data_IF_024033453681
#
_entry.id   IF_024033453681
#
_cell.length_a   1.000
_cell.length_b   1.000
_cell.length_c   1.000
_cell.angle_alpha   90.00
_cell.angle_beta   90.00
_cell.angle_gamma   90.00
#
_symmetry.space_group_name_H-M   'P 1'
#
loop_
_entity.id
_entity.type
_entity.pdbx_description
1 polymer ?
#
# COMPACT_ATOMS: atom_id res chain seq x y z
N UNK A 1 19.79 -4.03 -72.15
CA UNK A 1 18.91 -4.42 -71.51
C UNK A 1 18.68 -5.97 -70.88
N UNK A 2 18.47 -6.04 -69.81
CA UNK A 2 17.43 -5.42 -68.53
C UNK A 2 17.86 -6.07 -67.59
N UNK A 3 17.78 -5.20 -66.25
CA UNK A 3 18.01 -5.66 -65.06
C UNK A 3 16.96 -6.51 -64.32
N UNK A 4 17.38 -6.86 -63.43
CA UNK A 4 16.39 -7.28 -62.20
C UNK A 4 16.93 -6.66 -60.83
N UNK A 5 16.10 -5.74 -59.85
CA UNK A 5 15.96 -5.28 -58.66
C UNK A 5 15.65 -5.76 -57.87
N UNK A 6 16.72 -6.37 -57.04
CA UNK A 6 16.21 -6.91 -56.09
C UNK A 6 16.43 -5.65 -54.71
N UNK A 7 14.84 -5.78 -54.20
CA UNK A 7 14.99 -5.07 -53.44
C UNK A 7 15.07 -5.31 -52.39
N UNK A 8 15.71 -4.39 -51.23
CA UNK A 8 15.83 -4.12 -50.06
C UNK A 8 14.58 -4.33 -48.99
N UNK A 9 14.08 -5.45 -48.77
CA UNK A 9 13.33 -5.63 -47.49
C UNK A 9 13.81 -4.91 -46.33
N UNK A 10 13.37 -3.61 -46.19
CA UNK A 10 13.88 -2.97 -44.61
C UNK A 10 12.66 -4.02 -43.54
N UNK A 11 13.40 -4.34 -42.92
CA UNK A 11 13.12 -5.27 -41.89
C UNK A 11 12.51 -4.12 -40.50
N UNK A 12 10.88 -3.48 -40.57
CA UNK A 12 10.48 -2.37 -39.45
C UNK A 12 10.78 -3.48 -38.19
N UNK A 13 11.81 -3.15 -37.72
CA UNK A 13 11.36 -3.77 -35.89
C UNK A 13 10.52 -2.38 -35.58
N UNK A 14 9.04 -3.04 -35.30
CA UNK A 14 8.22 -1.70 -34.57
C UNK A 14 9.18 -1.57 -33.35
N UNK A 15 8.98 -0.13 -33.40
CA UNK A 15 9.21 0.49 -31.86
C UNK A 15 7.87 0.82 -30.88
N UNK A 16 8.51 0.13 -30.26
CA UNK A 16 7.45 -0.15 -28.84
C UNK A 16 7.84 1.57 -28.02
N UNK A 17 6.95 2.32 -27.69
CA UNK A 17 7.76 3.19 -27.12
C UNK A 17 7.00 3.04 -25.22
N UNK A 18 7.97 3.41 -24.65
CA UNK A 18 7.88 3.37 -22.94
C UNK A 18 7.71 5.06 -22.51
N UNK A 19 6.70 4.96 -21.58
CA UNK A 19 6.90 6.23 -20.65
C UNK A 19 6.92 6.21 -19.54
N UNK A 20 7.81 6.81 -18.82
CA UNK A 20 8.76 6.76 -17.49
C UNK A 20 7.12 7.55 -16.41
N UNK A 21 6.76 7.14 -15.26
CA UNK A 21 5.66 7.71 -14.28
C UNK A 21 6.92 8.29 -13.21
N UNK A 22 6.62 9.29 -12.87
CA UNK A 22 6.69 9.68 -11.58
C UNK A 22 5.84 11.00 -11.18
N UNK A 23 6.40 11.31 -9.47
CA UNK A 23 5.23 12.44 -8.93
C UNK A 23 6.50 13.68 -9.04
N UNK A 24 8.06 13.70 -9.45
CA UNK A 24 8.30 14.83 -9.81
C UNK A 24 8.16 15.60 -10.68
N UNK A 25 7.87 17.06 -10.57
CA UNK A 25 7.41 17.88 -11.74
C UNK A 25 8.44 18.36 -12.50
N UNK A 26 9.83 17.61 -12.05
CA UNK A 26 11.08 17.57 -13.00
C UNK A 26 11.64 16.60 -13.76
N UNK A 27 12.03 16.17 -14.78
CA UNK A 27 12.61 15.22 -15.47
C UNK A 27 13.19 14.48 -14.09
N UNK A 28 12.67 13.03 -13.83
CA UNK A 28 13.70 12.37 -13.04
C UNK A 28 15.13 11.86 -13.20
N UNK A 29 16.10 12.13 -12.04
CA UNK A 29 17.24 11.97 -12.07
C UNK A 29 18.06 10.41 -12.03
N UNK A 30 17.04 9.93 -11.37
CA UNK A 30 17.26 8.79 -10.60
C UNK A 30 16.50 7.38 -10.82
N UNK A 31 16.68 6.28 -11.44
CA UNK A 31 15.60 5.06 -11.53
C UNK A 31 14.93 5.25 -10.56
N UNK A 32 15.40 5.06 -9.42
CA UNK A 32 14.48 5.61 -7.93
C UNK A 32 12.92 6.39 -7.82
N UNK A 33 13.21 7.33 -8.80
CA UNK A 33 12.08 8.36 -8.50
C UNK A 33 11.34 7.65 -9.89
N UNK A 34 11.79 7.09 -10.50
CA UNK A 34 10.54 6.73 -11.64
C UNK A 34 9.63 5.69 -10.89
N UNK A 35 8.16 5.60 -10.52
CA UNK A 35 7.07 4.89 -10.07
C UNK A 35 6.72 3.65 -10.87
N UNK A 36 7.54 3.80 -12.20
CA UNK A 36 7.21 2.56 -13.39
C UNK A 36 6.97 3.33 -14.64
N UNK A 37 6.51 1.92 -15.67
CA UNK A 37 6.91 2.47 -16.95
C UNK A 37 5.41 2.13 -17.74
N UNK A 38 4.89 2.73 -18.55
CA UNK A 38 3.96 2.80 -19.40
C UNK A 38 4.06 2.42 -20.96
N UNK A 39 3.78 0.94 -21.57
CA UNK A 39 3.99 0.57 -22.78
C UNK A 39 2.65 1.07 -23.34
N UNK A 40 3.13 1.51 -24.45
CA UNK A 40 2.00 2.19 -25.40
C UNK A 40 1.95 1.45 -26.76
N UNK A 41 1.32 0.77 -27.31
CA UNK A 41 1.06 -0.01 -28.56
C UNK A 41 0.86 1.44 -29.50
N UNK A 42 1.46 1.16 -31.05
CA UNK A 42 1.83 1.93 -31.86
C UNK A 42 0.21 1.77 -32.90
N UNK A 43 -0.22 2.84 -33.37
CA UNK A 43 -1.88 3.17 -33.88
C UNK A 43 -2.22 4.26 -33.17
N UNK A 44 -2.42 4.69 -32.44
CA UNK A 44 -2.77 6.09 -31.72
C UNK A 44 -1.66 6.89 -31.34
N UNK A 45 -1.79 8.01 -32.37
CA UNK A 45 -0.89 8.91 -31.93
C UNK A 45 -1.15 9.54 -30.30
N UNK A 46 -0.59 10.00 -29.17
CA UNK A 46 -0.95 10.64 -27.92
C UNK A 46 -1.99 11.83 -28.16
N UNK A 47 -3.39 11.17 -28.52
CA UNK A 47 -4.17 11.78 -28.06
C UNK A 47 -4.32 11.53 -26.75
N UNK A 48 -3.97 12.44 -25.46
CA UNK A 48 -4.50 12.76 -24.27
C UNK A 48 -5.61 13.10 -24.70
N UNK A 49 -6.61 12.05 -23.88
CA UNK A 49 -8.49 12.17 -24.43
C UNK A 49 -8.50 13.57 -23.35
N UNK A 50 -9.56 14.80 -23.60
CA UNK A 50 -9.82 15.39 -22.29
C UNK A 50 -9.77 15.30 -20.82
N UNK A 51 -9.90 13.78 -20.45
CA UNK A 51 -9.37 13.33 -19.27
C UNK A 51 -8.09 12.55 -18.78
N UNK A 52 -6.79 13.27 -19.26
CA UNK A 52 -5.77 12.81 -18.96
C UNK A 52 -5.30 11.41 -19.66
N UNK A 53 -3.97 11.40 -19.38
CA UNK A 53 -3.55 9.53 -19.77
C UNK A 53 -3.91 8.74 -18.70
N UNK A 54 -5.16 7.68 -19.03
CA UNK A 54 -5.47 6.76 -18.49
C UNK A 54 -4.32 5.80 -18.37
N UNK A 55 -3.90 5.35 -16.73
CA UNK A 55 -2.78 4.04 -16.30
C UNK A 55 -3.72 2.97 -16.31
N UNK A 56 -3.19 2.00 -16.84
CA UNK A 56 -4.03 0.50 -16.99
C UNK A 56 -2.56 -0.37 -16.07
N UNK A 57 -3.41 -1.27 -15.20
CA UNK A 57 -2.47 -2.42 -14.47
C UNK A 57 -1.93 -3.18 -15.98
N UNK A 58 -2.86 -3.51 -17.03
CA UNK A 58 -1.69 -4.85 -17.90
C UNK A 58 -1.00 -3.57 -18.83
N UNK A 59 -0.68 -2.55 -19.11
CA UNK A 59 0.28 -1.54 -19.47
C UNK A 59 1.44 -0.79 -18.58
N UNK A 60 1.00 -1.21 -17.37
CA UNK A 60 1.93 -0.91 -16.54
C UNK A 60 3.29 -1.53 -16.07
N UNK A 61 4.29 -1.24 -15.92
CA UNK A 61 5.40 -2.18 -15.11
C UNK A 61 6.28 -1.44 -13.81
N UNK A 62 5.45 -1.94 -13.03
CA UNK A 62 6.26 -1.71 -11.37
C UNK A 62 7.55 -1.02 -11.61
N UNK A 63 8.24 -0.37 -11.23
CA UNK A 63 9.82 0.23 -10.95
C UNK A 63 10.08 -0.52 -9.09
N UNK A 64 10.90 -1.31 -8.89
CA UNK A 64 11.20 -1.74 -7.36
C UNK A 64 12.00 -1.24 -6.96
N UNK A 65 12.98 -0.40 -7.21
CA UNK A 65 14.20 0.74 -6.86
C UNK A 65 12.65 1.99 -6.11
N UNK A 66 11.64 1.90 -7.17
CA UNK A 66 10.87 3.28 -6.48
C UNK A 66 10.07 2.69 -5.04
N UNK A 67 9.48 1.35 -5.24
CA UNK A 67 8.33 0.53 -4.62
C UNK A 67 9.47 0.03 -3.12
N UNK A 68 10.91 -0.01 -3.20
CA UNK A 68 11.56 0.11 -1.95
C UNK A 68 11.69 1.34 -1.36
N UNK A 69 11.95 2.46 -2.02
CA UNK A 69 12.29 3.89 -1.64
C UNK A 69 10.57 3.94 -0.64
N UNK A 70 9.24 3.85 -1.67
CA UNK A 70 7.83 4.36 -1.09
C UNK A 70 8.05 3.67 0.32
N UNK A 71 8.02 1.89 0.31
CA UNK A 71 8.33 1.75 1.15
C UNK A 71 8.96 2.13 2.86
N UNK A 72 10.65 2.33 2.45
CA UNK A 72 11.16 3.03 3.52
C UNK A 72 10.75 4.47 3.83
N UNK A 73 10.25 5.08 2.90
CA UNK A 73 9.63 6.50 3.45
C UNK A 73 8.48 6.23 4.00
N UNK A 74 7.83 5.22 3.92
CA UNK A 74 6.42 5.59 4.35
C UNK A 74 6.52 5.26 5.85
N UNK A 75 7.60 3.87 6.08
CA UNK A 75 8.00 3.29 7.19
C UNK A 75 9.08 4.75 8.25
N UNK A 76 9.40 5.77 7.31
CA UNK A 76 10.43 6.60 7.71
C UNK A 76 9.25 7.42 9.02
N UNK A 77 7.94 7.63 8.42
CA UNK A 77 7.15 8.46 8.62
C UNK A 77 6.62 8.20 9.88
N UNK A 78 6.46 8.75 11.16
CA UNK A 78 6.02 8.50 12.28
C UNK A 78 4.78 8.01 12.19
N UNK A 79 4.04 6.94 13.07
CA UNK A 79 2.95 6.62 12.89
C UNK A 79 1.88 7.56 13.90
N UNK A 80 1.28 8.81 13.48
CA UNK A 80 0.70 9.38 13.87
C UNK A 80 -0.93 8.75 13.88
N UNK A 81 -1.74 8.84 14.83
CA UNK A 81 -2.90 8.76 15.12
C UNK A 81 -3.22 7.94 16.37
N UNK A 82 -4.61 7.37 15.89
CA UNK A 82 -5.25 6.74 16.59
C UNK A 82 -5.56 4.79 16.22
N UNK A 83 -5.11 4.22 16.87
CA UNK A 83 -5.62 2.75 16.83
C UNK A 83 -6.26 2.02 17.92
N UNK A 84 -6.64 0.95 17.23
CA UNK A 84 -7.47 0.44 17.69
C UNK A 84 -7.14 -0.99 18.54
N UNK A 85 -7.33 -1.19 19.81
CA UNK A 85 -6.56 -2.77 20.31
C UNK A 85 -7.63 -4.06 20.35
N UNK A 86 -7.13 -4.53 19.31
CA UNK A 86 -8.70 -5.84 19.00
C UNK A 86 -8.84 -6.90 19.94
N UNK A 87 -10.18 -6.98 20.62
CA UNK A 87 -10.65 -8.38 20.78
C UNK A 87 -10.42 -9.45 19.52
N UNK A 88 -9.59 -10.55 19.73
CA UNK A 88 -9.25 -11.41 18.56
C UNK A 88 -10.48 -12.91 18.70
N UNK A 89 -11.14 -12.98 19.61
CA UNK A 89 -12.08 -13.65 19.50
C UNK A 89 -13.15 -13.82 18.27
N UNK A 90 -13.11 -12.52 17.10
CA UNK A 90 -13.80 -12.45 16.03
C UNK A 90 -13.13 -11.40 14.98
N UNK A 91 -12.59 -12.18 14.38
CA UNK A 91 -11.35 -11.26 13.42
C UNK A 91 -11.76 -10.45 12.73
N UNK A 92 -11.91 -9.26 12.26
CA UNK A 92 -12.45 -9.03 11.18
C UNK A 92 -12.02 -9.35 9.75
N UNK A 93 -12.69 -9.29 8.86
CA UNK A 93 -12.25 -9.50 7.55
C UNK A 93 -11.25 -8.83 6.82
N UNK A 94 -10.06 -9.58 6.36
CA UNK A 94 -8.51 -9.12 5.56
C UNK A 94 -9.14 -7.75 5.50
N UNK A 95 -8.43 -6.60 5.73
CA UNK A 95 -8.34 -5.00 5.88
C UNK A 95 -9.48 -4.25 6.02
N UNK A 96 -10.16 -4.63 7.49
CA UNK A 96 -11.27 -4.40 7.86
C UNK A 96 -11.09 -3.71 9.67
N UNK A 97 -11.63 -2.71 9.53
CA UNK A 97 -11.37 -2.14 11.23
C UNK A 97 -12.65 -3.24 11.78
N UNK A 98 -12.24 -3.93 13.17
CA UNK A 98 -13.25 -4.91 13.97
C UNK A 98 -14.54 -3.44 14.05
N UNK A 99 -15.57 -4.62 14.28
CA UNK A 99 -16.91 -3.48 15.03
C UNK A 99 -16.24 -3.25 16.24
N UNK A 100 -17.08 -2.37 16.97
CA UNK A 100 -17.10 -1.61 18.40
C UNK A 100 -17.21 -2.70 19.80
N UNK A 101 -17.84 -3.92 19.29
CA UNK A 101 -17.75 -4.62 20.29
C UNK A 101 -17.08 -5.53 20.65
N UNK A 102 -15.99 -5.62 19.49
CA UNK A 102 -14.27 -6.51 19.33
C UNK A 102 -13.41 -5.47 19.21
N UNK A 103 -13.59 -4.32 20.08
CA UNK A 103 -12.94 -3.10 20.27
C UNK A 103 -12.75 -3.33 21.48
N UNK A 104 -11.17 -3.32 21.91
CA UNK A 104 -11.06 -3.10 23.76
C UNK A 104 -11.40 -1.49 23.73
N UNK A 105 -10.55 -0.70 23.38
CA UNK A 105 -10.13 0.52 23.43
C UNK A 105 -9.40 1.15 22.53
N UNK A 106 -9.07 2.71 22.13
CA UNK A 106 -8.39 2.87 21.45
C UNK A 106 -7.26 3.88 22.05
N UNK A 107 -5.99 3.83 21.76
CA UNK A 107 -4.84 4.87 22.07
C UNK A 107 -4.29 5.93 20.94
N UNK A 108 -4.06 6.83 21.45
CA UNK A 108 -3.36 7.89 20.65
C UNK A 108 -1.87 7.53 19.97
N UNK A 109 -1.78 7.34 18.89
CA UNK A 109 0.20 7.44 18.67
C UNK A 109 0.62 8.76 18.41
N UNK A 110 1.62 9.46 18.83
CA UNK A 110 2.68 10.26 19.01
C UNK A 110 3.99 9.90 18.93
N UNK A 111 4.49 10.35 17.51
CA UNK A 111 6.25 10.41 17.26
C UNK A 111 6.35 8.44 17.67
N UNK A 112 5.57 7.98 17.10
CA UNK A 112 5.47 6.44 16.81
C UNK A 112 5.83 5.66 18.06
N UNK A 113 4.96 6.56 19.22
CA UNK A 113 5.12 6.19 20.76
C UNK A 113 3.05 6.18 21.29
N UNK A 114 3.31 5.05 21.93
CA UNK A 114 1.59 5.14 22.19
C UNK A 114 1.61 5.77 23.45
N UNK A 115 0.03 6.81 23.41
CA UNK A 115 0.50 8.10 24.56
C UNK A 115 -0.65 7.28 25.79
N UNK A 116 -0.13 6.17 26.47
CA UNK A 116 -1.10 5.87 27.22
C UNK A 116 -2.15 6.32 28.43
N UNK A 117 -1.99 7.54 28.41
CA UNK A 117 -2.83 8.79 28.90
C UNK A 117 -4.00 9.43 28.09
N UNK A 118 -3.92 8.90 27.02
CA UNK A 118 -5.04 8.50 26.01
C UNK A 118 -5.68 7.60 25.97
N UNK A 119 -5.45 6.72 26.42
CA UNK A 119 -6.57 4.97 26.35
C UNK A 119 -7.93 5.52 26.65
N UNK A 120 -8.89 5.27 25.59
CA UNK A 120 -10.02 5.21 25.95
C UNK A 120 -11.05 3.79 25.73
N UNK A 121 -11.26 3.53 26.56
CA UNK A 121 -11.64 1.97 26.51
C UNK A 121 -13.25 2.07 25.73
N UNK A 122 -13.24 1.01 25.00
CA UNK A 122 -14.55 1.00 23.96
C UNK A 122 -16.14 0.63 24.94
N UNK A 123 -16.87 1.42 25.18
CA UNK A 123 -17.92 1.58 25.97
C UNK A 123 -19.05 0.22 25.79
N UNK A 124 -18.82 -0.68 24.39
CA UNK A 124 -19.76 -1.27 23.81
C UNK A 124 -19.13 -3.12 23.63
N UNK A 125 -17.89 -2.80 24.01
CA UNK A 125 -16.81 -3.92 24.91
C UNK A 125 -17.61 -4.49 25.95
N UNK A 126 -17.28 -6.09 25.77
CA UNK A 126 -17.70 -7.06 26.60
C UNK A 126 -16.68 -8.13 27.27
N UNK A 127 -16.59 -7.94 28.37
CA UNK A 127 -15.86 -9.26 28.44
C UNK A 127 -16.14 -10.83 28.53
N UNK A 128 -17.01 -11.24 28.46
CA UNK A 128 -17.64 -12.00 27.91
C UNK A 128 -19.28 -11.83 26.99
N UNK A 129 -19.01 -12.04 25.31
CA UNK A 129 -20.03 -12.16 24.60
C UNK A 129 -20.65 -13.39 24.29
N UNK A 130 -21.70 -13.04 23.20
CA UNK A 130 -22.25 -14.28 22.60
C UNK A 130 -20.97 -15.42 21.73
N UNK A 131 -19.93 -14.62 21.33
CA UNK A 131 -18.56 -15.37 21.04
C UNK A 131 -17.89 -15.71 22.07
N UNK A 132 -18.16 -15.59 22.81
CA UNK A 132 -17.72 -16.16 24.54
C UNK A 132 -16.48 -15.00 24.46
N UNK A 133 -15.81 -15.95 25.94
CA UNK A 133 -14.55 -14.74 26.20
C UNK A 133 -13.82 -14.21 25.67
N UNK A 134 -13.40 -12.59 25.74
CA UNK A 134 -12.35 -12.03 25.35
C UNK A 134 -11.23 -12.80 24.79
N UNK A 135 -10.45 -12.37 23.43
CA UNK A 135 -9.41 -12.68 23.12
C UNK A 135 -7.90 -11.75 23.06
N UNK A 136 -7.02 -11.66 23.46
CA UNK A 136 -5.89 -10.52 23.39
C UNK A 136 -5.03 -11.07 22.26
N UNK A 137 -4.06 -10.51 22.00
CA UNK A 137 -2.83 -10.79 20.71
C UNK A 137 -1.82 -11.80 22.14
N UNK A 138 -1.31 -13.22 21.52
CA UNK A 138 -0.41 -13.22 22.18
C UNK A 138 0.45 -12.47 22.96
N UNK A 139 1.08 -11.30 22.47
CA UNK A 139 1.65 -10.56 23.86
C UNK A 139 1.52 -10.12 24.29
N UNK A 140 0.29 -9.13 24.23
CA UNK A 140 -1.01 -8.74 24.95
C UNK A 140 -1.62 -9.68 26.68
N UNK A 141 -2.22 -10.95 26.25
CA UNK A 141 -2.46 -11.94 26.96
C UNK A 141 -0.91 -12.38 27.58
N UNK A 142 0.28 -12.80 26.82
CA UNK A 142 1.10 -12.53 28.16
C UNK A 142 1.42 -12.03 29.30
N UNK A 143 1.38 -10.53 28.50
CA UNK A 143 1.36 -8.92 29.55
C UNK A 143 0.30 -9.38 30.75
N UNK A 144 -0.89 -9.38 30.34
CA UNK A 144 -1.69 -9.44 31.44
C UNK A 144 -1.48 -10.60 32.06
N UNK A 145 -1.24 -11.96 31.93
CA UNK A 145 -0.85 -13.27 33.06
C UNK A 145 0.68 -12.73 33.75
N UNK A 146 1.20 -11.92 33.08
CA UNK A 146 2.29 -11.29 34.24
C UNK A 146 2.01 -10.70 35.07
N UNK A 147 1.31 -9.62 34.50
CA UNK A 147 0.87 -8.82 35.28
C UNK A 147 -0.29 -8.99 36.67
N UNK A 148 -0.96 -10.05 36.71
CA UNK A 148 -1.98 -10.49 37.46
C UNK A 148 -1.13 -11.57 38.58
N UNK A 149 0.23 -12.04 37.90
CA UNK A 149 1.14 -13.34 38.58
C UNK A 149 1.72 -12.38 39.92
N UNK A 150 1.58 -11.14 39.67
CA UNK A 150 2.58 -10.20 40.42
C UNK A 150 1.96 -8.92 41.28
N UNK A 151 0.66 -9.24 41.33
CA UNK A 151 -0.46 -8.71 42.29
C UNK A 151 -0.43 -9.12 43.49
#
# INVERSE_FOLDING_TARGET
MSTPSHVRSSDSSKVQSNFALSFLPTFPRHNRQVIGYLSHGHGSGLVVPEGGLQVKPNKFTENEAFNTVLHSAVLQQQLEGWTHITDYRNPPPYGRIPTPEDIFGSVQIVDGKFQNSSYQRMPSHRIVSSNGLFQLSDHLHEKLIQYLRNL
#
